data_IF_234961952950
#
_entry.id   IF_234961952950
#
_cell.length_a   1.000
_cell.length_b   1.000
_cell.length_c   1.000
_cell.angle_alpha   90.00
_cell.angle_beta   90.00
_cell.angle_gamma   90.00
#
_symmetry.space_group_name_H-M   'P 1'
#
loop_
_entity.id
_entity.type
_entity.pdbx_description
1 polymer ?
#
# COMPACT_ATOMS: atom_id res chain seq x y z
N UNK A 1 -2.16 -22.70 -21.96
CA UNK A 1 -1.74 -23.32 -20.11
C UNK A 1 -0.06 -22.85 -20.16
N UNK A 2 0.36 -22.09 -19.02
CA UNK A 2 1.36 -21.60 -18.98
C UNK A 2 2.88 -22.86 -18.59
N UNK A 3 3.43 -23.49 -20.16
CA UNK A 3 4.22 -24.49 -19.98
C UNK A 3 5.10 -25.00 -19.44
N UNK A 4 5.92 -23.55 -19.43
CA UNK A 4 7.12 -23.26 -18.94
C UNK A 4 7.04 -23.67 -17.34
N UNK A 5 5.84 -22.49 -16.76
CA UNK A 5 5.65 -22.26 -15.71
C UNK A 5 5.55 -23.71 -14.54
N UNK A 6 4.66 -24.81 -15.84
CA UNK A 6 3.77 -25.80 -15.04
C UNK A 6 4.54 -26.85 -15.15
N UNK A 7 5.57 -27.14 -16.59
CA UNK A 7 6.12 -28.18 -16.77
C UNK A 7 7.71 -28.10 -16.45
N UNK A 8 8.07 -27.09 -16.02
CA UNK A 8 9.30 -27.32 -15.24
C UNK A 8 9.29 -27.20 -13.98
N UNK A 9 8.16 -27.55 -13.20
CA UNK A 9 8.21 -27.79 -12.00
C UNK A 9 8.58 -26.31 -10.81
N UNK A 10 8.19 -25.21 -11.53
CA UNK A 10 8.19 -23.83 -10.82
C UNK A 10 7.53 -23.60 -9.68
N UNK A 11 6.30 -23.93 -10.14
CA UNK A 11 4.87 -23.81 -9.13
C UNK A 11 5.07 -25.16 -8.19
N UNK A 12 4.65 -24.95 -6.79
CA UNK A 12 4.63 -26.00 -6.14
C UNK A 12 3.46 -26.75 -6.42
N UNK A 13 3.67 -28.52 -6.33
CA UNK A 13 3.27 -29.26 -7.17
C UNK A 13 2.73 -28.97 -8.38
N UNK A 14 3.14 -28.71 -9.20
CA UNK A 14 3.36 -28.40 -10.69
C UNK A 14 3.99 -29.72 -11.19
N UNK A 15 4.93 -30.38 -11.21
CA UNK A 15 5.75 -31.64 -11.24
C UNK A 15 4.54 -33.13 -11.43
N UNK A 16 3.42 -32.48 -10.63
CA UNK A 16 2.40 -33.66 -10.72
C UNK A 16 1.21 -33.23 -11.51
N UNK A 17 1.45 -32.52 -12.56
CA UNK A 17 0.51 -31.84 -13.57
C UNK A 17 1.27 -32.93 -15.13
N UNK A 18 0.14 -33.70 -15.24
CA UNK A 18 0.11 -33.51 -17.07
C UNK A 18 -0.53 -33.05 -18.06
N UNK A 19 0.16 -32.76 -18.97
CA UNK A 19 -0.71 -31.40 -20.20
C UNK A 19 -1.66 -31.59 -19.95
N UNK A 20 -2.65 -32.53 -19.81
CA UNK A 20 -4.52 -32.54 -20.18
C UNK A 20 -4.80 -31.97 -18.29
N UNK A 21 -3.87 -31.75 -17.71
CA UNK A 21 -4.76 -31.89 -16.27
C UNK A 21 -5.09 -30.42 -16.01
N UNK A 22 -6.39 -30.09 -15.62
CA UNK A 22 -6.78 -28.71 -15.20
C UNK A 22 -5.35 -28.35 -13.64
N UNK A 23 -5.33 -26.95 -14.08
CA UNK A 23 -4.26 -26.09 -12.92
C UNK A 23 -4.60 -25.54 -11.62
N UNK A 24 -5.87 -26.21 -11.38
CA UNK A 24 -6.55 -25.41 -10.06
C UNK A 24 -5.44 -26.19 -9.22
N UNK A 25 -5.30 -26.85 -8.86
CA UNK A 25 -4.31 -27.90 -7.97
C UNK A 25 -3.23 -26.91 -7.61
N UNK A 26 -2.88 -26.82 -8.41
CA UNK A 26 -1.34 -25.52 -8.27
C UNK A 26 -1.56 -24.15 -8.36
N UNK A 27 -2.55 -23.65 -8.89
CA UNK A 27 -2.81 -22.28 -8.60
C UNK A 27 -3.57 -21.88 -6.89
N UNK A 28 -3.91 -22.83 -6.48
CA UNK A 28 -4.91 -22.87 -4.97
C UNK A 28 -3.27 -22.32 -4.22
N UNK A 29 -2.36 -22.69 -4.14
CA UNK A 29 -1.15 -22.20 -3.32
C UNK A 29 -0.62 -20.62 -3.52
N UNK A 30 -1.35 -19.76 -4.61
CA UNK A 30 -0.90 -18.67 -5.16
C UNK A 30 -2.10 -17.56 -4.01
N UNK A 31 -1.69 -16.40 -3.96
CA UNK A 31 -2.53 -15.79 -2.89
C UNK A 31 -3.48 -15.01 -3.82
N UNK A 32 -4.69 -14.62 -3.24
CA UNK A 32 -5.94 -14.01 -3.67
C UNK A 32 -6.36 -13.19 -2.88
N UNK A 33 -5.68 -11.88 -3.79
CA UNK A 33 -5.83 -10.68 -2.98
C UNK A 33 -6.66 -9.67 -2.89
N UNK A 34 -7.62 -9.26 -1.91
CA UNK A 34 -8.52 -8.11 -2.03
C UNK A 34 -7.24 -6.57 -1.78
N UNK A 35 -7.86 -5.83 -3.29
CA UNK A 35 -7.08 -4.31 -2.94
C UNK A 35 -8.16 -3.27 -2.59
N UNK A 36 -7.25 -2.87 -2.05
CA UNK A 36 -8.16 -1.26 -1.70
C UNK A 36 -7.17 0.08 -2.07
N UNK A 37 -7.86 1.24 -2.34
CA UNK A 37 -6.91 2.53 -2.24
C UNK A 37 -7.80 3.75 -1.41
N UNK A 38 -7.43 4.94 -1.35
CA UNK A 38 -8.01 6.25 -1.37
C UNK A 38 -8.86 5.77 0.70
N UNK A 39 -8.11 5.24 1.06
CA UNK A 39 -8.42 5.44 2.98
C UNK A 39 -8.63 7.04 3.24
N UNK A 40 -7.68 7.91 3.05
CA UNK A 40 -8.28 9.24 3.22
C UNK A 40 -9.32 10.11 2.56
N UNK A 41 -9.70 9.48 1.59
CA UNK A 41 -10.76 10.09 0.82
C UNK A 41 -11.86 9.57 0.98
N UNK A 42 -11.76 7.98 2.23
CA UNK A 42 -12.90 7.23 2.76
C UNK A 42 -13.43 8.24 3.97
N UNK A 43 -12.80 8.52 4.53
CA UNK A 43 -12.85 9.00 5.94
C UNK A 43 -12.82 10.42 5.62
N UNK A 44 -12.30 11.32 4.69
CA UNK A 44 -13.10 13.02 4.35
C UNK A 44 -14.64 12.60 4.12
N UNK A 45 -15.34 11.39 3.44
CA UNK A 45 -16.58 11.41 2.57
C UNK A 45 -17.67 11.05 3.94
N UNK A 46 -16.67 10.51 5.06
CA UNK A 46 -17.67 9.97 5.91
C UNK A 46 -17.61 11.00 6.99
N UNK A 47 -16.46 11.56 7.42
CA UNK A 47 -16.52 12.42 8.68
C UNK A 47 -16.19 13.79 8.72
N UNK A 48 -15.23 13.82 7.52
CA UNK A 48 -15.24 15.35 7.08
C UNK A 48 -13.17 15.09 7.40
N UNK A 49 -12.82 14.49 7.86
CA UNK A 49 -11.39 14.49 8.55
C UNK A 49 -10.70 12.84 8.10
N UNK A 50 -9.78 13.62 7.44
CA UNK A 50 -8.23 12.11 7.28
C UNK A 50 -7.92 11.48 8.40
N UNK A 51 -7.62 10.42 8.43
CA UNK A 51 -6.61 9.59 9.71
C UNK A 51 -5.18 9.96 10.20
N UNK A 52 -4.98 11.31 9.51
CA UNK A 52 -3.49 12.24 9.69
C UNK A 52 -3.93 12.99 10.63
N UNK A 53 -5.91 13.72 10.35
CA UNK A 53 -6.19 14.80 11.11
C UNK A 53 -6.79 14.63 12.73
N UNK A 54 -7.18 13.79 12.45
CA UNK A 54 -8.03 13.18 13.95
C UNK A 54 -7.89 11.76 14.64
N UNK A 55 -7.83 11.25 15.79
CA UNK A 55 -7.71 10.41 16.79
C UNK A 55 -8.68 9.24 15.96
N UNK A 56 -10.14 9.97 16.09
CA UNK A 56 -10.97 9.74 15.51
C UNK A 56 -11.09 8.78 14.39
N UNK A 57 -10.76 9.63 13.56
CA UNK A 57 -10.21 8.68 12.00
C UNK A 57 -9.47 8.13 12.11
N UNK A 58 -8.44 8.39 12.84
CA UNK A 58 -7.67 6.94 12.54
C UNK A 58 -8.12 5.58 13.40
N UNK A 59 -9.03 5.68 14.08
CA UNK A 59 -9.48 4.87 14.88
C UNK A 59 -10.48 3.98 13.91
N UNK A 60 -11.49 4.70 12.85
CA UNK A 60 -12.30 4.66 12.39
C UNK A 60 -11.48 3.90 11.03
N UNK A 61 -10.04 4.39 10.22
CA UNK A 61 -9.46 3.39 9.47
C UNK A 61 -9.00 2.12 10.04
N UNK A 62 -8.82 2.37 11.18
CA UNK A 62 -8.04 0.97 11.55
C UNK A 62 -9.23 0.38 11.86
N UNK A 63 -10.85 0.30 12.00
CA UNK A 63 -12.14 -0.93 12.22
C UNK A 63 -12.42 -0.75 10.69
N UNK A 64 -12.28 0.28 9.43
CA UNK A 64 -12.97 -0.27 7.90
C UNK A 64 -11.62 -1.39 7.59
N UNK A 65 -10.54 -1.11 7.84
CA UNK A 65 -9.27 -1.95 7.02
C UNK A 65 -9.44 -3.28 8.18
N UNK A 66 -9.24 -3.19 9.25
CA UNK A 66 -9.68 -4.63 9.67
C UNK A 66 -10.56 -5.51 9.63
N UNK A 67 -11.98 -4.42 9.67
CA UNK A 67 -13.34 -5.53 8.81
C UNK A 67 -12.73 -6.61 7.65
N UNK A 68 -12.28 -5.37 6.88
CA UNK A 68 -11.67 -5.92 5.15
C UNK A 68 -10.46 -7.09 5.68
N UNK A 69 -10.00 -7.00 6.46
CA UNK A 69 -9.08 -8.06 7.03
C UNK A 69 -9.34 -9.31 7.58
N UNK A 70 -10.27 -8.87 8.43
CA UNK A 70 -11.32 -10.31 8.57
C UNK A 70 -11.90 -10.96 8.21
N UNK A 71 -12.63 -9.97 7.15
CA UNK A 71 -13.57 -11.31 5.56
C UNK A 71 -12.69 -11.67 5.14
N UNK A 72 -11.52 -11.01 4.88
CA UNK A 72 -10.47 -12.73 4.31
C UNK A 72 -9.62 -13.43 4.46
N UNK A 73 -9.71 -13.04 6.25
CA UNK A 73 -9.41 -14.71 6.81
C UNK A 73 -10.71 -15.78 6.80
N UNK A 74 -11.67 -14.82 6.67
CA UNK A 74 -12.86 -15.63 7.32
C UNK A 74 -13.31 -16.61 5.98
N UNK A 75 -12.94 -16.12 4.86
CA UNK A 75 -13.22 -16.78 3.78
C UNK A 75 -12.09 -17.83 3.04
N UNK A 76 -10.55 -17.51 3.70
CA UNK A 76 -9.28 -18.64 3.81
C UNK A 76 -9.90 -19.70 4.57
N UNK A 77 -10.57 -19.50 5.66
CA UNK A 77 -10.94 -20.77 6.83
C UNK A 77 -12.28 -21.76 5.96
N UNK A 78 -12.86 -20.70 5.05
CA UNK A 78 -14.44 -21.28 4.31
C UNK A 78 -13.86 -22.28 3.71
N UNK A 79 -12.33 -21.58 2.57
CA UNK A 79 -12.62 -22.01 1.66
C UNK A 79 -10.88 -22.95 1.13
N UNK A 80 -10.34 -22.76 2.16
CA UNK A 80 -9.09 -23.07 1.84
C UNK A 80 -8.08 -22.67 1.31
N UNK A 81 -8.49 -21.79 0.91
CA UNK A 81 -8.09 -20.61 -0.56
C UNK A 81 -7.12 -19.46 0.19
N UNK A 82 -6.31 -18.98 -0.31
CA UNK A 82 -5.03 -17.57 0.08
C UNK A 82 -5.45 -17.10 0.30
N UNK A 83 -6.82 -16.47 0.96
CA UNK A 83 -7.31 -14.97 0.47
C UNK A 83 -6.22 -13.59 1.96
N UNK A 84 -5.74 -13.06 1.10
CA UNK A 84 -5.54 -11.95 1.78
C UNK A 84 -5.60 -9.78 1.39
N UNK A 85 -4.79 -9.28 1.92
CA UNK A 85 -5.66 -7.75 2.24
C UNK A 85 -4.17 -7.34 1.77
N UNK A 86 -4.70 -6.07 0.10
CA UNK A 86 -3.58 -5.93 -0.07
C UNK A 86 -3.33 -4.03 -0.02
N UNK A 87 -2.52 -3.49 -0.04
CA UNK A 87 -2.47 -2.14 0.47
C UNK A 87 -2.03 -1.79 -1.43
N UNK A 88 -2.74 -1.34 -2.14
CA UNK A 88 -2.66 -1.60 -3.76
C UNK A 88 -1.53 -0.70 -3.90
N UNK A 89 -0.78 -0.93 -5.12
CA UNK A 89 0.37 0.52 -5.05
C UNK A 89 -0.47 1.04 -6.25
N UNK A 90 -1.40 0.66 -6.84
CA UNK A 90 -2.66 2.19 -7.85
C UNK A 90 -1.71 2.48 -8.73
N UNK A 91 -0.93 2.66 -9.09
CA UNK A 91 -0.18 3.50 -10.12
C UNK A 91 -0.77 3.56 -11.43
N UNK A 92 -1.25 4.47 -11.71
CA UNK A 92 -2.36 4.68 -12.62
C UNK A 92 -4.06 4.47 -12.33
N UNK A 93 -4.12 3.76 -11.71
CA UNK A 93 -5.70 3.56 -10.70
C UNK A 93 -6.05 4.74 -10.17
N UNK A 94 -5.08 5.35 -9.34
CA UNK A 94 -5.33 6.47 -8.58
C UNK A 94 -6.42 7.08 -9.08
N UNK A 95 -5.43 7.78 -10.53
CA UNK A 95 -6.43 9.12 -11.05
C UNK A 95 -7.52 8.37 -11.96
N UNK A 96 -7.48 7.06 -12.49
CA UNK A 96 -8.77 6.50 -13.00
C UNK A 96 -9.83 6.51 -11.99
N UNK A 97 -10.00 6.37 -10.97
CA UNK A 97 -11.28 6.07 -10.49
C UNK A 97 -11.59 7.30 -9.39
N UNK A 98 -10.96 8.18 -9.40
CA UNK A 98 -11.20 9.78 -9.49
C UNK A 98 -12.17 10.21 -10.65
N UNK A 99 -11.55 9.77 -12.18
CA UNK A 99 -12.32 10.59 -12.88
C UNK A 99 -13.38 9.66 -13.03
N UNK A 100 -13.87 8.74 -12.88
CA UNK A 100 -15.36 7.64 -12.67
C UNK A 100 -16.01 8.28 -12.15
N UNK A 101 -15.60 8.46 -10.43
CA UNK A 101 -16.48 9.16 -9.70
C UNK A 101 -17.28 10.78 -9.46
N UNK A 102 -15.76 11.51 -10.40
CA UNK A 102 -16.23 12.92 -10.85
C UNK A 102 -17.25 12.96 -11.85
N UNK A 103 -17.35 11.97 -12.52
CA UNK A 103 -18.80 11.52 -13.76
C UNK A 103 -19.95 11.57 -12.83
N UNK A 104 -19.69 10.70 -11.88
CA UNK A 104 -20.97 10.55 -11.05
C UNK A 104 -21.86 11.24 -9.78
N UNK A 105 -20.45 11.51 -9.35
CA UNK A 105 -20.99 12.42 -8.05
C UNK A 105 -20.50 14.30 -8.11
N UNK A 106 -19.80 14.46 -9.23
CA UNK A 106 -19.15 15.99 -8.89
C UNK A 106 -17.98 15.91 -8.24
N UNK A 107 -17.42 16.89 -8.19
CA UNK A 107 -16.13 17.74 -7.41
C UNK A 107 -16.58 17.79 -5.95
N UNK A 108 -16.07 17.31 -5.39
CA UNK A 108 -16.45 16.80 -3.78
C UNK A 108 -14.78 17.13 -3.25
N UNK A 109 -15.14 18.29 -2.24
CA UNK A 109 -13.83 18.59 -1.57
C UNK A 109 -13.13 17.40 -0.76
N UNK A 110 -11.83 17.38 -0.64
CA UNK A 110 -11.25 16.58 -0.19
C UNK A 110 -11.61 15.19 -0.67
N UNK A 111 -12.25 14.91 -1.62
CA UNK A 111 -12.56 13.72 -2.26
C UNK A 111 -11.85 13.35 -3.80
N UNK A 112 -13.02 14.28 -4.22
CA UNK A 112 -12.65 14.18 -5.89
C UNK A 112 -12.17 15.29 -6.71
N UNK A 113 -11.54 16.44 -5.70
CA UNK A 113 -11.07 17.55 -6.06
C UNK A 113 -10.01 17.44 -6.13
N UNK A 114 -8.97 16.62 -6.26
CA UNK A 114 -7.72 16.48 -6.42
C UNK A 114 -7.28 15.57 -7.58
N UNK A 115 -6.52 15.06 -8.68
CA UNK A 115 -6.58 14.20 -9.64
C UNK A 115 -6.12 12.86 -9.41
N UNK A 116 -6.42 12.77 -7.97
CA UNK A 116 -5.96 11.22 -7.40
C UNK A 116 -6.47 10.90 -6.22
N UNK A 117 -6.34 9.29 -5.82
CA UNK A 117 -7.31 9.26 -4.56
C UNK A 117 -5.35 9.16 -3.96
N UNK A 118 -5.72 8.91 -2.33
CA UNK A 118 -4.46 8.63 -1.54
C UNK A 118 -4.18 6.96 -1.52
N UNK A 119 -2.61 6.49 -1.90
CA UNK A 119 -2.47 5.55 -2.09
C UNK A 119 -2.86 4.59 -0.77
N UNK A 120 -3.97 3.85 -0.65
CA UNK A 120 -4.17 2.66 0.34
C UNK A 120 -4.26 3.25 1.61
N UNK A 121 -3.53 3.16 2.50
CA UNK A 121 -4.05 3.66 4.25
C UNK A 121 -2.75 4.82 4.27
N UNK A 122 -2.34 5.11 3.52
CA UNK A 122 -1.01 6.74 3.40
C UNK A 122 -1.77 7.50 3.94
N UNK A 123 -0.85 8.44 4.18
CA UNK A 123 -1.18 9.82 4.84
C UNK A 123 -1.08 10.88 3.63
N UNK A 124 -1.89 11.38 3.43
CA UNK A 124 -2.36 12.27 2.11
C UNK A 124 -0.71 12.89 1.94
N UNK A 125 -0.08 12.93 0.89
CA UNK A 125 0.86 14.24 0.74
C UNK A 125 0.81 15.17 0.77
N UNK A 126 -0.31 16.19 0.54
CA UNK A 126 -0.51 17.50 0.38
C UNK A 126 -0.61 17.97 2.52
N UNK A 127 -0.90 16.66 3.31
CA UNK A 127 -1.04 16.58 4.93
C UNK A 127 0.72 16.99 5.57
N UNK A 128 0.62 18.48 6.19
CA UNK A 128 1.77 18.38 6.77
C UNK A 128 2.16 17.56 7.36
N UNK A 129 3.14 16.87 8.22
CA UNK A 129 3.03 15.86 8.96
C UNK A 129 4.59 15.68 8.81
N UNK A 130 5.11 15.40 10.45
CA UNK A 130 6.17 14.88 10.93
C UNK A 130 6.32 13.37 10.72
N UNK A 131 8.25 12.94 10.09
CA UNK A 131 8.18 11.86 9.64
C UNK A 131 7.67 10.50 10.63
N UNK A 132 8.34 11.05 12.11
CA UNK A 132 8.51 9.75 13.16
C UNK A 132 6.17 9.77 13.44
N UNK A 133 5.74 11.25 13.27
CA UNK A 133 3.81 10.84 13.41
C UNK A 133 3.42 9.78 11.83
N UNK A 134 4.02 10.17 11.25
CA UNK A 134 3.62 9.73 9.60
C UNK A 134 3.69 8.31 9.75
N UNK A 135 5.18 8.12 10.26
CA UNK A 135 5.23 6.37 10.39
C UNK A 135 4.57 5.66 11.62
N UNK A 136 4.68 6.30 12.94
CA UNK A 136 3.24 5.43 13.88
C UNK A 136 1.96 5.73 13.33
N UNK A 137 1.24 6.79 12.34
CA UNK A 137 0.31 6.32 12.09
C UNK A 137 -0.40 5.31 11.09
N UNK A 138 1.02 5.00 10.43
CA UNK A 138 0.63 4.12 9.04
C UNK A 138 1.06 2.81 9.83
N UNK A 139 2.08 2.63 10.76
CA UNK A 139 2.35 1.06 10.98
C UNK A 139 1.34 0.26 11.39
N UNK A 140 0.25 0.58 12.26
CA UNK A 140 -0.97 -0.49 12.11
C UNK A 140 -1.28 -1.02 10.94
N UNK A 141 -1.74 -0.34 10.34
CA UNK A 141 -2.02 -0.90 8.94
C UNK A 141 -0.96 -1.86 8.13
N UNK A 142 0.11 -2.01 8.42
CA UNK A 142 1.18 -2.89 8.13
C UNK A 142 0.36 -4.49 8.52
N UNK A 143 0.40 -4.29 10.10
CA UNK A 143 -0.29 -5.61 10.36
C UNK A 143 -1.63 -6.27 9.59
N UNK A 144 -2.42 -5.51 9.20
CA UNK A 144 -3.74 -5.45 8.36
C UNK A 144 -3.54 -5.91 6.97
N UNK A 145 -2.36 -6.00 6.79
CA UNK A 145 -1.78 -5.37 5.17
C UNK A 145 -1.11 -6.84 4.62
N UNK A 146 -1.39 -7.99 4.94
CA UNK A 146 -0.47 -9.42 5.15
C UNK A 146 -0.47 -9.52 2.96
N UNK A 147 -0.92 -8.80 2.53
CA UNK A 147 -0.59 -9.65 0.75
C UNK A 147 0.24 -8.47 0.36
N UNK A 148 0.80 -7.39 0.99
CA UNK A 148 1.28 -6.34 0.88
C UNK A 148 1.55 -4.84 0.87
N UNK A 149 2.34 -4.20 1.61
CA UNK A 149 2.09 -2.81 2.05
C UNK A 149 3.64 -2.57 1.87
N UNK A 150 3.81 -0.71 1.73
CA UNK A 150 4.80 -0.50 1.66
C UNK A 150 4.16 0.92 2.70
N UNK A 151 5.43 1.87 3.41
CA UNK A 151 5.25 3.20 4.23
C UNK A 151 6.41 3.94 3.32
N UNK A 152 6.38 5.32 2.94
CA UNK A 152 7.63 6.26 2.36
C UNK A 152 7.45 7.29 3.27
N UNK A 153 8.57 7.85 3.35
CA UNK A 153 9.35 8.89 4.13
C UNK A 153 9.84 10.12 3.17
N UNK A 154 9.34 10.93 3.05
CA UNK A 154 9.88 12.68 2.19
C UNK A 154 11.00 12.91 2.74
N UNK A 155 12.50 13.01 2.36
CA UNK A 155 12.90 13.83 3.21
C UNK A 155 13.77 15.22 1.76
N UNK A 156 13.85 15.56 2.59
CA UNK A 156 14.79 16.88 1.78
C UNK A 156 16.13 17.02 1.83
N UNK A 157 17.09 17.43 0.78
CA UNK A 157 18.46 17.02 0.75
C UNK A 157 19.13 15.98 0.57
N UNK A 158 20.34 15.48 0.96
CA UNK A 158 21.37 14.30 0.95
C UNK A 158 21.25 13.93 2.45
N UNK A 159 20.36 13.08 2.78
CA UNK A 159 20.35 12.36 3.29
C UNK A 159 22.25 11.87 4.21
N UNK A 160 23.10 11.61 3.18
CA UNK A 160 24.60 11.61 3.67
C UNK A 160 24.94 12.84 4.50
N UNK A 161 24.51 14.21 4.22
CA UNK A 161 24.96 15.02 5.15
C UNK A 161 24.18 15.07 6.72
N UNK A 162 23.40 14.14 7.30
CA UNK A 162 22.27 13.76 8.68
C UNK A 162 22.49 12.58 8.59
N UNK A 163 23.22 11.45 8.58
CA UNK A 163 23.38 10.27 9.16
C UNK A 163 22.51 9.87 9.93
N UNK A 164 22.84 10.63 11.23
CA UNK A 164 22.14 10.46 12.57
C UNK A 164 20.83 10.70 12.57
N UNK A 165 19.95 11.73 11.90
CA UNK A 165 18.63 11.94 11.62
C UNK A 165 17.70 10.46 10.45
N UNK A 166 19.07 9.96 9.49
CA UNK A 166 18.49 8.84 8.65
C UNK A 166 18.63 7.87 9.53
N UNK A 167 19.42 7.43 10.22
CA UNK A 167 19.35 6.03 11.16
C UNK A 167 18.00 6.23 12.18
N UNK A 168 18.09 7.34 12.85
CA UNK A 168 16.30 7.75 13.63
C UNK A 168 15.07 7.27 13.17
N UNK A 169 15.04 8.06 11.77
CA UNK A 169 13.61 7.43 11.14
C UNK A 169 13.96 5.98 10.49
N UNK A 170 15.26 5.39 9.98
CA UNK A 170 15.01 3.90 9.93
C UNK A 170 14.41 3.27 11.65
N UNK A 171 15.12 3.50 12.36
CA UNK A 171 14.94 2.86 14.02
C UNK A 171 13.35 3.43 14.40
N UNK A 172 13.20 4.25 13.90
CA UNK A 172 11.43 4.55 14.34
C UNK A 172 10.80 3.67 13.49
N UNK A 173 10.82 3.84 12.00
CA UNK A 173 10.30 2.28 11.42
C UNK A 173 10.00 1.02 11.91
N UNK A 174 11.20 0.41 12.31
CA UNK A 174 11.67 -0.65 12.46
C UNK A 174 10.80 -1.14 13.72
N UNK A 175 10.90 -0.12 15.08
CA UNK A 175 10.34 -0.04 16.24
C UNK A 175 8.50 0.30 16.27
N UNK A 176 8.25 0.84 15.46
CA UNK A 176 6.70 0.65 14.83
C UNK A 176 6.02 -0.26 14.52
N UNK A 177 6.91 -1.10 13.82
CA UNK A 177 6.34 -1.85 13.28
C UNK A 177 6.15 -1.96 11.78
N UNK A 178 6.87 -0.98 11.38
CA UNK A 178 6.68 -0.80 9.61
C UNK A 178 7.32 -2.46 8.70
N UNK A 179 6.45 -2.95 7.74
CA UNK A 179 7.06 -4.25 7.36
C UNK A 179 7.75 -4.23 6.41
N UNK A 180 7.41 -2.76 5.66
CA UNK A 180 8.56 -2.72 4.18
C UNK A 180 8.38 -1.09 4.11
N UNK A 181 9.54 -0.18 4.25
CA UNK A 181 9.89 0.77 4.51
C UNK A 181 10.98 1.48 3.62
N UNK A 182 10.43 2.92 2.26
CA UNK A 182 11.50 3.11 1.87
C UNK A 182 11.18 4.75 2.51
N UNK A 183 12.74 5.32 1.95
CA UNK A 183 12.75 6.95 2.18
C UNK A 183 12.99 7.32 0.87
N UNK A 184 12.32 8.43 0.50
CA UNK A 184 12.26 9.22 -0.98
C UNK A 184 13.33 10.08 -0.37
N UNK A 185 14.37 10.23 -1.41
CA UNK A 185 15.13 11.83 -1.02
C UNK A 185 15.12 12.20 -2.70
N UNK A 186 15.65 13.49 -3.13
CA UNK A 186 15.72 13.74 -4.49
C UNK A 186 17.57 13.01 -5.23
N UNK A 187 17.56 12.54 -6.13
CA UNK A 187 18.81 11.82 -6.93
C UNK A 187 18.74 12.19 -8.21
N UNK A 188 19.58 13.91 -7.94
CA UNK A 188 19.61 14.83 -9.38
C UNK A 188 21.18 14.55 -9.78
N UNK A 189 21.33 14.04 -11.08
CA UNK A 189 22.49 13.93 -11.21
C UNK A 189 22.63 14.35 -13.10
N UNK A 190 23.68 15.16 -13.12
CA UNK A 190 23.78 15.87 -14.65
C UNK A 190 24.94 14.97 -15.44
N UNK A 191 24.05 14.25 -16.41
CA UNK A 191 25.01 13.07 -17.00
C UNK A 191 25.76 13.55 -17.90
N UNK A 192 26.05 15.05 -17.86
CA UNK A 192 27.07 15.89 -19.31
C UNK A 192 28.17 16.27 -17.85
N UNK A 193 27.81 16.92 -16.98
CA UNK A 193 28.98 17.21 -16.25
C UNK A 193 29.40 16.40 -14.81
N UNK A 194 28.53 15.33 -14.68
CA UNK A 194 28.70 14.41 -13.64
C UNK A 194 28.41 15.52 -12.40
N UNK A 195 27.71 16.37 -11.77
CA UNK A 195 27.09 17.38 -10.91
C UNK A 195 26.29 16.47 -10.50
N UNK A 196 26.04 16.41 -8.90
CA UNK A 196 25.17 15.89 -8.00
C UNK A 196 23.97 17.42 -7.53
N UNK A 197 23.21 17.55 -7.74
CA UNK A 197 22.05 18.20 -7.34
C UNK A 197 21.62 18.64 -5.90
N UNK A 198 21.96 17.80 -4.79
CA UNK A 198 21.74 17.55 -3.71
C UNK A 198 22.91 17.59 -2.68
#
# INVERSE_FOLDING_TARGET
NYPFLMGQGIWIDSEKLNPNDTIGEVLKHGTLSVGFIGLAECLKALIGVHHGESKEAQELGLRIIGRMRARMDEESKKTGLNFSLLATPAEGLSGRFVKIDRKKFGKIEGVTDREYYTNSFHIPVYFPINAFRKIKLEAPYHALTNAGHISYVELDGDPLQNLEAFEQIIRCMKESGIGYGSINHPVDRDPCCGYTGI
#
